data_IF_939983448681
#
_entry.id   IF_939983448681
#
_cell.length_a   1.000
_cell.length_b   1.000
_cell.length_c   1.000
_cell.angle_alpha   90.00
_cell.angle_beta   90.00
_cell.angle_gamma   90.00
#
_symmetry.space_group_name_H-M   'P 1'
#
loop_
_entity.id
_entity.type
_entity.pdbx_description
1 polymer ?
#
# COMPACT_ATOMS: atom_id res chain seq x y z
N UNK A 1 -7.17 -19.89 4.20
CA UNK A 1 -7.21 -19.39 3.55
C UNK A 1 -8.06 -17.84 3.32
N UNK A 2 -7.02 -16.85 3.32
CA UNK A 2 -8.04 -15.44 3.40
C UNK A 2 -8.91 -14.83 2.11
N UNK A 3 -10.16 -14.26 1.78
CA UNK A 3 -11.16 -13.94 1.25
C UNK A 3 -11.48 -12.89 1.44
N UNK A 4 -11.92 -12.02 0.26
CA UNK A 4 -12.42 -10.92 0.76
C UNK A 4 -13.79 -10.81 1.21
N UNK A 5 -14.03 -9.98 2.60
CA UNK A 5 -15.81 -9.71 3.18
C UNK A 5 -15.94 -8.76 2.75
N UNK A 6 -17.42 -8.80 2.40
CA UNK A 6 -18.05 -7.71 2.36
C UNK A 6 -18.85 -7.01 3.74
N UNK A 7 -18.75 -5.59 3.96
CA UNK A 7 -19.78 -4.85 5.18
C UNK A 7 -20.28 -4.02 4.87
N UNK A 8 -21.10 -3.11 5.42
CA UNK A 8 -21.60 -1.76 4.98
C UNK A 8 -21.68 -1.15 6.45
N UNK A 9 -21.64 -0.12 6.36
CA UNK A 9 -21.72 0.90 7.64
C UNK A 9 -22.77 1.95 7.39
N UNK A 10 -23.46 2.50 8.28
CA UNK A 10 -24.21 3.69 8.50
C UNK A 10 -23.41 4.62 8.88
N UNK A 11 -23.07 5.59 8.39
CA UNK A 11 -21.93 6.46 9.18
C UNK A 11 -20.60 5.35 9.49
N UNK A 12 -19.95 6.06 9.47
CA UNK A 12 -18.34 5.64 10.12
C UNK A 12 -18.19 4.60 11.12
N UNK A 13 -19.42 4.22 11.89
CA UNK A 13 -18.71 3.33 12.68
C UNK A 13 -20.31 2.07 13.00
N UNK A 14 -20.92 2.49 12.72
CA UNK A 14 -22.31 1.78 12.47
C UNK A 14 -21.90 1.04 11.63
N UNK A 15 -22.43 -0.21 11.93
CA UNK A 15 -22.25 -1.64 11.11
C UNK A 15 -23.64 -2.72 11.01
N UNK A 16 -24.32 -1.85 10.01
CA UNK A 16 -25.59 -2.64 9.15
C UNK A 16 -25.82 -3.61 8.82
N UNK A 17 -24.60 -4.50 7.69
CA UNK A 17 -24.88 -5.55 6.95
C UNK A 17 -23.14 -6.32 7.01
N UNK A 18 -23.24 -7.47 7.48
CA UNK A 18 -22.19 -8.42 7.42
C UNK A 18 -22.08 -9.37 6.75
N UNK A 19 -21.78 -9.81 5.43
CA UNK A 19 -22.18 -10.61 4.62
C UNK A 19 -21.28 -12.10 5.68
N UNK A 20 -22.37 -13.13 5.23
CA UNK A 20 -21.36 -14.84 5.83
C UNK A 20 -20.83 -14.92 4.65
N UNK A 21 -20.68 -14.84 3.41
CA UNK A 21 -20.25 -15.46 2.75
C UNK A 21 -19.79 -14.56 1.84
N UNK A 22 -18.07 -15.02 1.22
CA UNK A 22 -17.15 -13.82 1.29
C UNK A 22 -17.27 -13.59 -0.81
N UNK A 23 -17.06 -11.93 -0.77
CA UNK A 23 -17.31 -11.63 -2.05
C UNK A 23 -16.06 -11.36 -2.92
N UNK A 24 -15.20 -11.99 -2.80
CA UNK A 24 -13.90 -12.49 -4.03
C UNK A 24 -13.23 -13.20 -3.17
N UNK A 25 -13.29 -14.75 -3.30
CA UNK A 25 -12.58 -15.61 -3.50
C UNK A 25 -11.27 -16.40 -4.62
N UNK A 26 -10.89 -17.01 -4.30
CA UNK A 26 -9.59 -17.63 -5.18
C UNK A 26 -10.20 -18.05 -6.34
N UNK A 27 -9.42 -17.73 -7.03
CA UNK A 27 -9.73 -18.65 -8.61
C UNK A 27 -8.95 -18.69 -9.30
N UNK A 28 -7.29 -18.61 -9.21
CA UNK A 28 -6.15 -18.39 -9.94
C UNK A 28 -5.00 -19.26 -9.04
N UNK A 29 -4.33 -20.00 -9.52
CA UNK A 29 -2.93 -20.37 -8.86
C UNK A 29 -2.35 -19.92 -8.37
N UNK A 30 -1.80 -18.35 -8.55
CA UNK A 30 -1.63 -17.57 -8.17
C UNK A 30 -2.26 -16.54 -7.02
N UNK A 31 -3.34 -17.27 -6.61
CA UNK A 31 -4.11 -16.50 -5.77
C UNK A 31 -4.34 -18.33 -4.16
N UNK A 32 -3.83 -19.27 -4.39
CA UNK A 32 -4.17 -20.58 -4.17
C UNK A 32 -3.70 -20.62 -2.37
N UNK A 33 -3.16 -19.49 -1.88
CA UNK A 33 -3.22 -19.40 -0.97
C UNK A 33 -3.57 -17.95 0.04
N UNK A 34 -4.57 -17.38 -0.96
CA UNK A 34 -5.68 -16.51 -0.12
C UNK A 34 -5.48 -15.24 -0.99
N UNK A 35 -6.51 -14.20 -0.68
CA UNK A 35 -6.46 -12.85 -1.32
C UNK A 35 -6.09 -11.32 0.18
N UNK A 36 -5.19 -11.05 -0.02
CA UNK A 36 -4.72 -10.23 1.12
C UNK A 36 -4.86 -8.83 1.36
N UNK A 37 -5.40 -7.84 1.87
CA UNK A 37 -4.89 -6.72 1.64
C UNK A 37 -5.72 -5.89 0.78
N UNK A 38 -7.00 -5.49 1.08
CA UNK A 38 -8.10 -5.22 -0.17
C UNK A 38 -7.70 -3.87 -0.08
N UNK A 39 -7.65 -2.70 -0.91
CA UNK A 39 -8.03 -1.40 -1.21
C UNK A 39 -8.79 -1.12 -2.06
N UNK A 40 -9.44 -0.39 -1.71
CA UNK A 40 -10.38 0.32 -2.90
C UNK A 40 -10.93 1.66 -3.25
N UNK A 41 -10.79 1.87 -4.20
CA UNK A 41 -11.21 3.50 -4.64
C UNK A 41 -12.01 3.08 -5.47
N UNK A 42 -13.29 4.82 -5.82
CA UNK A 42 -13.75 5.11 -7.13
C UNK A 42 -13.39 5.58 -7.81
N UNK A 43 -12.73 5.58 -9.40
CA UNK A 43 -12.38 6.46 -10.25
C UNK A 43 -13.56 6.97 -11.42
N UNK A 44 -14.02 7.60 -11.60
CA UNK A 44 -15.29 8.09 -12.01
C UNK A 44 -16.52 6.83 -11.69
N UNK A 45 -16.60 6.21 -12.78
CA UNK A 45 -18.08 5.33 -12.81
C UNK A 45 -17.49 3.91 -12.39
N UNK A 46 -16.35 3.46 -12.03
CA UNK A 46 -15.70 2.15 -11.85
C UNK A 46 -15.23 2.36 -10.64
N UNK A 47 -15.24 0.84 -9.80
CA UNK A 47 -14.58 0.62 -8.29
C UNK A 47 -13.43 -0.37 -9.00
N UNK A 48 -12.23 0.34 -8.49
CA UNK A 48 -11.25 -0.44 -8.53
C UNK A 48 -10.99 -1.11 -7.01
N UNK A 49 -10.50 -2.09 -7.16
CA UNK A 49 -10.11 -2.97 -5.75
C UNK A 49 -8.82 -3.67 -6.35
N UNK A 50 -7.87 -3.45 -5.57
CA UNK A 50 -6.88 -3.79 -5.50
C UNK A 50 -6.13 -4.88 -4.17
N UNK A 51 -5.76 -5.74 -4.26
CA UNK A 51 -5.42 -7.52 -3.25
C UNK A 51 -4.08 -7.54 -3.69
N UNK A 52 -3.36 -8.37 -2.96
CA UNK A 52 -2.62 -8.81 -2.87
C UNK A 52 -3.07 -10.15 -2.96
N UNK A 53 -2.54 -11.32 -3.95
CA UNK A 53 -2.43 -12.51 -4.30
C UNK A 53 -1.27 -12.97 -3.74
N UNK A 54 -1.51 -14.35 -3.20
CA UNK A 54 -0.22 -15.18 -1.93
C UNK A 54 -1.14 -16.40 -3.00
N UNK A 55 0.29 -17.27 -3.06
CA UNK A 55 0.56 -18.64 -3.71
C UNK A 55 1.37 -19.58 -3.00
N UNK A 56 1.37 -19.36 -1.64
CA UNK A 56 2.08 -19.43 -0.89
C UNK A 56 3.54 -19.43 -0.83
N UNK A 57 4.17 -18.66 -1.58
CA UNK A 57 5.56 -18.14 -2.52
C UNK A 57 5.87 -17.28 -2.81
N UNK A 58 4.89 -16.51 -3.53
CA UNK A 58 4.70 -15.21 -4.31
C UNK A 58 3.57 -14.72 -4.26
N UNK A 59 4.05 -13.26 -3.43
CA UNK A 59 3.08 -12.05 -2.79
C UNK A 59 3.11 -11.12 -4.19
N UNK A 60 2.01 -10.91 -5.08
CA UNK A 60 1.55 -9.86 -5.73
C UNK A 60 0.46 -9.06 -5.72
N UNK A 61 0.25 -7.65 -6.52
CA UNK A 61 -0.53 -7.25 -6.47
C UNK A 61 -1.52 -7.39 -7.67
N UNK A 62 -2.71 -7.67 -7.46
CA UNK A 62 -4.06 -8.06 -8.59
C UNK A 62 -4.82 -6.59 -8.15
N UNK A 63 -5.86 -6.82 -9.71
CA UNK A 63 -6.63 -5.72 -9.11
C UNK A 63 -8.52 -6.99 -9.94
N UNK A 64 -8.77 -6.58 -9.30
CA UNK A 64 -10.66 -6.54 -9.67
C UNK A 64 -11.88 -4.88 -10.10
N UNK A 65 -12.27 -5.22 -10.49
CA UNK A 65 -13.01 -3.81 -11.22
C UNK A 65 -14.51 -4.32 -11.05
N UNK A 66 -15.52 -3.23 -10.19
CA UNK A 66 -16.97 -3.53 -10.81
C UNK A 66 -17.37 -1.78 -10.44
N UNK A 67 -18.38 -2.15 -11.10
CA UNK A 67 -19.89 -0.83 -11.52
C UNK A 67 -20.89 -0.83 -9.77
N UNK A 68 -20.99 -2.22 -9.07
CA UNK A 68 -21.82 -1.72 -8.31
C UNK A 68 -21.20 -2.59 -6.55
N UNK A 69 -20.20 -2.70 -6.31
CA UNK A 69 -19.44 -3.52 -4.89
C UNK A 69 -19.96 -5.08 -5.03
N UNK A 70 -21.03 -5.71 -6.18
CA UNK A 70 -21.96 -6.77 -5.91
C UNK A 70 -20.85 -7.66 -6.75
N UNK A 71 -20.81 -7.07 -8.13
CA UNK A 71 -20.00 -7.91 -9.34
C UNK A 71 -18.79 -7.58 -9.46
N UNK A 72 -18.01 -8.56 -9.24
CA UNK A 72 -16.24 -8.06 -9.21
C UNK A 72 -15.33 -9.28 -10.73
N UNK A 73 -14.64 -8.22 -11.75
CA UNK A 73 -14.46 -8.89 -12.98
C UNK A 73 -13.22 -8.73 -12.30
N UNK A 74 -12.33 -9.41 -12.09
CA UNK A 74 -10.94 -9.61 -12.09
C UNK A 74 -9.86 -9.66 -12.82
N UNK A 75 -9.13 -8.62 -13.25
CA UNK A 75 -8.33 -8.50 -14.36
C UNK A 75 -6.54 -8.58 -14.15
N UNK A 76 -6.54 -9.89 -12.98
CA UNK A 76 -5.31 -10.38 -12.80
C UNK A 76 -3.86 -9.57 -12.32
N UNK A 77 -3.18 -9.37 -12.09
CA UNK A 77 -1.94 -9.38 -11.65
C UNK A 77 -1.56 -8.17 -12.59
N UNK A 78 -1.41 -6.89 -11.73
CA UNK A 78 -1.20 -5.42 -12.37
C UNK A 78 0.38 -5.09 -11.66
N UNK A 79 0.73 -5.74 -11.12
CA UNK A 79 2.82 -5.62 -10.81
C UNK A 79 3.45 -6.22 -11.94
N UNK A 80 4.49 -6.19 -11.87
CA UNK A 80 5.70 -6.96 -12.60
C UNK A 80 6.30 -8.28 -12.00
N UNK A 81 6.24 -9.22 -12.68
CA UNK A 81 6.57 -10.53 -12.64
C UNK A 81 7.30 -10.89 -12.69
N UNK A 82 8.50 -10.91 -12.19
CA UNK A 82 10.08 -10.67 -12.41
C UNK A 82 10.80 -11.10 -11.04
N UNK A 83 12.10 -11.97 -11.69
CA UNK A 83 12.67 -12.61 -10.61
C UNK A 83 13.46 -11.37 -9.20
N UNK A 84 13.98 -12.34 -8.62
CA UNK A 84 15.09 -11.05 -7.96
C UNK A 84 16.46 -11.11 -8.53
N UNK A 85 16.81 -12.25 -9.63
CA UNK A 85 18.00 -11.53 -10.49
C UNK A 85 17.48 -10.87 -11.77
N UNK A 86 16.47 -11.03 -12.16
CA UNK A 86 16.45 -9.86 -13.32
C UNK A 86 16.11 -8.29 -12.52
N UNK A 87 15.34 -8.14 -11.60
CA UNK A 87 15.65 -7.20 -10.47
C UNK A 87 16.75 -6.15 -10.64
N UNK A 88 17.67 -7.23 -9.65
CA UNK A 88 19.25 -6.96 -9.82
C UNK A 88 19.88 -6.46 -11.03
N UNK A 89 19.82 -7.29 -12.65
CA UNK A 89 19.87 -6.98 -13.77
C UNK A 89 19.79 -5.43 -14.30
N UNK A 90 18.18 -5.14 -14.06
CA UNK A 90 17.47 -3.94 -14.45
C UNK A 90 18.39 -2.83 -13.58
N UNK A 91 18.49 -3.02 -12.24
CA UNK A 91 18.86 -1.84 -11.15
C UNK A 91 20.08 -1.56 -11.24
N UNK A 92 20.98 -2.46 -11.84
CA UNK A 92 22.55 -2.69 -11.68
C UNK A 92 22.99 -1.88 -12.88
N UNK A 93 21.71 -2.12 -13.95
CA UNK A 93 22.34 -1.51 -15.43
C UNK A 93 22.28 -0.31 -15.36
N UNK A 94 22.14 0.69 -14.69
CA UNK A 94 22.07 2.02 -13.90
C UNK A 94 22.06 2.68 -12.89
N UNK A 95 22.50 1.62 -12.19
CA UNK A 95 22.63 1.95 -10.50
C UNK A 95 21.65 3.16 -10.45
N UNK A 96 20.26 2.06 -10.60
CA UNK A 96 18.63 2.73 -10.17
C UNK A 96 18.09 2.01 -8.68
N UNK A 97 18.87 1.41 -7.96
CA UNK A 97 18.04 1.07 -6.71
C UNK A 97 19.25 1.57 -5.75
N UNK A 98 18.92 1.64 -4.34
CA UNK A 98 19.55 1.87 -3.68
C UNK A 98 20.51 0.96 -2.81
N UNK A 99 21.36 0.58 -1.81
CA UNK A 99 21.73 -0.59 -1.77
C UNK A 99 20.99 -1.11 -0.77
N UNK A 100 20.07 -0.96 0.22
CA UNK A 100 19.17 -1.62 0.95
C UNK A 100 18.35 -2.63 0.62
N UNK A 101 17.80 -2.57 -0.79
CA UNK A 101 17.15 -3.78 -2.24
C UNK A 101 17.78 -4.74 -1.81
N UNK A 102 19.18 -5.00 -2.13
CA UNK A 102 20.02 -5.80 -1.96
C UNK A 102 19.96 -6.59 -0.26
N UNK A 103 19.77 -5.81 0.24
CA UNK A 103 19.66 -6.58 1.57
C UNK A 103 18.28 -7.57 1.30
N UNK A 104 16.84 -6.94 1.68
CA UNK A 104 16.09 -7.72 1.13
C UNK A 104 16.23 -8.74 0.16
N UNK A 105 16.83 -8.74 -1.08
CA UNK A 105 17.78 -9.63 -2.21
C UNK A 105 18.02 -10.75 -1.79
N UNK A 106 19.34 -10.65 -0.84
CA UNK A 106 19.98 -11.42 -0.44
C UNK A 106 19.22 -12.64 0.39
N UNK A 107 18.29 -12.07 1.21
CA UNK A 107 17.86 -13.18 2.02
C UNK A 107 16.81 -13.81 1.25
N UNK A 108 15.97 -13.64 0.26
CA UNK A 108 15.20 -14.15 -0.87
C UNK A 108 15.94 -14.88 -2.28
N UNK A 109 17.09 -14.66 -2.09
CA UNK A 109 17.86 -15.61 -3.04
C UNK A 109 17.62 -16.84 -3.80
N UNK A 110 16.93 -17.48 -3.45
CA UNK A 110 16.34 -18.41 -3.61
C UNK A 110 15.65 -18.10 -5.13
N UNK A 111 15.65 -19.26 -6.57
CA UNK A 111 15.46 -19.33 -7.66
C UNK A 111 13.81 -19.73 -7.85
N UNK A 112 13.95 -21.04 -6.89
CA UNK A 112 13.00 -21.69 -6.83
C UNK A 112 12.08 -22.25 -5.42
N UNK A 113 10.88 -22.13 -4.94
CA UNK A 113 10.16 -23.10 -3.88
C UNK A 113 9.38 -23.66 -4.35
N UNK A 114 8.65 -25.40 -3.57
CA UNK A 114 7.70 -25.49 -4.12
C UNK A 114 7.42 -25.77 -5.56
N UNK A 115 8.57 -26.10 -6.08
CA UNK A 115 8.37 -26.46 -8.01
C UNK A 115 8.07 -25.16 -8.58
N UNK A 116 7.54 -23.67 -7.67
CA UNK A 116 7.27 -22.30 -8.52
C UNK A 116 8.44 -21.59 -8.48
N UNK A 117 8.50 -20.78 -9.65
CA UNK A 117 9.57 -19.08 -9.39
C UNK A 117 9.22 -18.57 -8.59
N UNK A 118 10.76 -18.21 -8.00
CA UNK A 118 10.41 -16.96 -6.66
C UNK A 118 10.07 -15.45 -7.99
N UNK A 119 9.29 -14.92 -7.51
CA UNK A 119 9.39 -13.79 -7.97
C UNK A 119 9.36 -12.41 -6.99
N UNK A 120 9.92 -11.13 -7.30
CA UNK A 120 10.06 -10.46 -6.37
C UNK A 120 8.77 -9.66 -5.68
N UNK A 121 8.51 -9.82 -4.40
CA UNK A 121 7.12 -9.67 -4.08
C UNK A 121 6.44 -7.73 -3.91
N UNK A 122 5.33 -8.04 -4.61
CA UNK A 122 4.83 -6.81 -4.57
C UNK A 122 3.83 -6.27 -4.34
N UNK A 123 3.41 -5.79 -3.26
CA UNK A 123 2.31 -5.77 -2.50
C UNK A 123 1.70 -3.94 -2.35
N UNK A 124 0.74 -3.82 -1.64
CA UNK A 124 0.04 -2.50 -1.48
C UNK A 124 -0.05 -2.39 -2.25
N UNK A 125 -0.66 -2.01 -3.50
CA UNK A 125 -1.31 -1.54 -4.71
C UNK A 125 -2.24 -0.85 -4.23
N UNK A 126 -2.16 0.30 -4.53
CA UNK A 126 -3.18 1.32 -4.08
C UNK A 126 -3.63 2.68 -5.05
N UNK A 127 -4.64 2.41 -5.86
CA UNK A 127 -4.91 4.12 -6.81
C UNK A 127 -5.08 4.98 -5.91
N UNK A 128 -4.85 5.79 -6.88
CA UNK A 128 -5.44 7.31 -6.31
C UNK A 128 -7.10 7.89 -7.01
N UNK A 129 -7.44 8.23 -6.19
CA UNK A 129 -9.47 7.98 -6.27
C UNK A 129 -9.69 9.17 -7.35
N UNK A 130 -8.61 9.71 -8.51
CA UNK A 130 -8.70 10.17 -9.81
C UNK A 130 -7.40 9.64 -10.81
N UNK A 131 -7.80 10.59 -11.66
CA UNK A 131 -6.43 10.32 -12.70
C UNK A 131 -5.78 11.67 -12.58
N UNK A 132 -4.38 11.74 -12.80
CA UNK A 132 -3.62 12.87 -12.42
C UNK A 132 -3.18 13.26 -13.45
N UNK A 133 -3.47 13.96 -14.64
CA UNK A 133 -3.26 14.78 -15.92
C UNK A 133 -3.65 13.95 -16.58
N UNK A 134 -4.26 13.12 -16.84
CA UNK A 134 -5.41 12.50 -17.46
C UNK A 134 -4.84 10.74 -17.43
N UNK A 135 -3.91 10.33 -16.36
CA UNK A 135 -3.43 9.06 -16.26
C UNK A 135 -3.81 8.75 -14.69
N UNK A 136 -3.58 7.21 -15.09
CA UNK A 136 -3.83 6.80 -13.67
C UNK A 136 -2.77 6.65 -13.07
N UNK A 137 -2.57 6.52 -11.97
CA UNK A 137 -1.54 7.36 -10.60
C UNK A 137 -1.66 5.80 -9.64
N UNK A 138 -1.03 4.71 -9.06
CA UNK A 138 -1.49 4.18 -7.84
C UNK A 138 0.68 3.73 -7.42
N UNK A 139 0.35 3.86 -6.13
CA UNK A 139 1.20 3.12 -5.22
C UNK A 139 1.30 1.93 -5.37
N UNK A 140 2.67 1.43 -5.13
CA UNK A 140 3.22 -0.02 -4.98
C UNK A 140 4.54 -0.40 -3.65
N UNK A 141 4.42 -1.56 -3.73
CA UNK A 141 5.74 -1.58 -2.68
C UNK A 141 6.62 -2.83 -3.05
N UNK A 142 7.42 -2.91 -3.38
CA UNK A 142 8.94 -3.26 -3.14
C UNK A 142 9.66 -3.09 -2.21
N UNK A 143 10.08 -3.80 -0.89
CA UNK A 143 10.74 -3.14 0.36
C UNK A 143 12.25 -2.82 -0.05
N UNK A 144 12.79 -1.75 0.73
CA UNK A 144 11.87 -1.08 1.91
C UNK A 144 11.23 -0.02 1.47
N UNK A 145 10.87 0.34 0.48
CA UNK A 145 10.39 1.66 0.16
C UNK A 145 8.67 1.63 -0.47
N UNK A 146 7.99 2.90 -0.76
CA UNK A 146 7.04 2.94 -1.65
C UNK A 146 7.36 3.62 -2.86
N UNK A 147 7.07 2.80 -4.19
CA UNK A 147 7.15 3.03 -5.39
C UNK A 147 6.06 3.74 -5.73
N UNK A 148 5.46 4.12 -6.68
CA UNK A 148 4.39 4.82 -7.82
C UNK A 148 4.51 4.62 -8.91
N UNK A 149 3.79 4.60 -9.10
CA UNK A 149 3.58 4.75 -11.09
C UNK A 149 2.68 5.88 -11.52
N UNK A 150 3.25 6.28 -12.56
CA UNK A 150 1.89 8.07 -12.61
C UNK A 150 2.01 8.15 -14.33
N UNK A 151 1.86 7.26 -15.24
CA UNK A 151 2.96 6.89 -16.41
C UNK A 151 1.58 6.26 -17.23
N UNK A 152 0.23 5.77 -16.92
CA UNK A 152 -0.48 5.26 -17.64
C UNK A 152 -1.76 5.61 -18.08
N UNK A 153 -2.34 6.10 -19.37
CA UNK A 153 -3.96 6.29 -19.87
C UNK A 153 -4.79 4.94 -19.71
N UNK A 154 -3.98 3.84 -19.91
CA UNK A 154 -4.95 2.64 -19.81
C UNK A 154 -3.85 1.26 -19.26
N UNK A 155 -4.49 0.46 -18.15
CA UNK A 155 -4.12 -0.06 -17.28
C UNK A 155 -3.84 -1.27 -18.29
N UNK A 156 -3.63 -1.34 -19.77
CA UNK A 156 -3.26 -2.23 -20.86
C UNK A 156 -2.02 -2.14 -21.00
N UNK A 157 -1.18 -0.54 -20.78
CA UNK A 157 0.33 -0.10 -20.60
C UNK A 157 0.94 -0.91 -20.28
N UNK A 158 0.66 -1.64 -18.82
CA UNK A 158 1.21 -2.27 -18.01
C UNK A 158 2.35 -3.27 -18.57
N UNK A 159 2.92 -3.70 -19.90
CA UNK A 159 3.31 -4.48 -20.02
C UNK A 159 4.83 -4.74 -19.62
N UNK A 160 5.06 -6.20 -20.22
CA UNK A 160 6.47 -6.19 -19.83
C UNK A 160 7.46 -5.05 -20.32
N UNK A 161 7.80 -4.17 -21.40
CA UNK A 161 8.38 -3.35 -21.94
C UNK A 161 8.08 -1.59 -20.97
N UNK A 162 7.09 -1.80 -20.83
CA UNK A 162 6.67 -1.11 -19.91
C UNK A 162 7.93 -1.01 -18.47
N UNK A 163 7.44 -1.75 -17.66
CA UNK A 163 7.99 -2.56 -16.68
C UNK A 163 9.57 -2.59 -16.43
N UNK A 164 10.33 -3.12 -17.90
CA UNK A 164 11.61 -3.19 -18.32
C UNK A 164 12.13 -1.39 -17.61
N UNK A 165 11.75 -0.87 -18.67
CA UNK A 165 12.02 0.62 -18.62
C UNK A 165 11.72 1.57 -17.09
N UNK A 166 10.65 0.59 -16.31
CA UNK A 166 10.23 1.19 -15.42
C UNK A 166 11.63 1.34 -13.94
N UNK A 167 12.04 -0.53 -13.91
CA UNK A 167 13.65 -1.00 -13.60
C UNK A 167 14.65 -0.08 -13.86
N UNK A 168 14.34 0.10 -14.99
CA UNK A 168 15.93 0.32 -15.32
C UNK A 168 15.98 2.43 -14.93
N UNK A 169 14.73 2.83 -14.57
CA UNK A 169 14.80 4.01 -13.76
C UNK A 169 14.49 4.06 -12.65
N UNK A 170 14.37 2.81 -11.95
CA UNK A 170 13.57 2.98 -10.24
C UNK A 170 13.52 4.06 -9.35
N UNK A 171 14.70 4.70 -9.17
CA UNK A 171 15.03 5.75 -8.57
C UNK A 171 14.05 6.68 -8.63
N UNK A 172 13.60 7.11 -9.76
CA UNK A 172 12.63 8.14 -10.30
C UNK A 172 11.35 7.64 -10.04
N UNK A 173 11.20 6.54 -9.23
CA UNK A 173 9.43 5.93 -9.02
C UNK A 173 9.80 5.85 -7.49
N UNK A 174 10.44 6.62 -6.48
CA UNK A 174 10.17 6.41 -5.04
C UNK A 174 9.08 7.51 -4.94
N UNK A 175 8.32 6.91 -4.11
CA UNK A 175 7.22 7.80 -3.26
C UNK A 175 7.59 8.33 -2.16
N UNK A 176 7.84 7.53 -1.46
CA UNK A 176 8.73 7.59 -0.36
C UNK A 176 9.62 6.07 0.39
N UNK A 177 10.90 7.08 1.18
CA UNK A 177 11.61 6.63 1.88
C UNK A 177 11.71 5.84 3.24
N UNK A 178 12.14 5.41 3.91
CA UNK A 178 12.02 5.16 5.19
C UNK A 178 13.54 6.26 5.60
N UNK A 179 12.82 7.30 6.38
CA UNK A 179 13.02 8.82 6.90
C UNK A 179 13.21 8.47 8.16
N UNK A 180 12.63 7.64 8.93
CA UNK A 180 12.52 8.02 10.78
C UNK A 180 12.86 6.61 11.36
N UNK A 181 13.00 6.57 12.75
CA UNK A 181 13.09 5.48 13.44
C UNK A 181 12.07 4.84 13.70
N UNK A 182 11.08 5.14 13.32
CA UNK A 182 9.96 4.24 13.38
C UNK A 182 9.24 4.02 11.75
N UNK A 183 10.14 4.20 10.98
CA UNK A 183 10.21 3.73 10.01
C UNK A 183 11.83 3.03 9.06
N UNK A 184 12.47 2.51 10.07
CA UNK A 184 14.04 1.90 10.23
C UNK A 184 13.89 0.74 9.53
N UNK A 185 12.84 -0.10 9.24
CA UNK A 185 13.23 -1.17 7.84
C UNK A 185 12.79 -1.04 7.24
N UNK A 186 11.61 -0.53 6.76
CA UNK A 186 10.27 -0.10 5.85
C UNK A 186 9.28 0.37 5.88
N UNK A 187 9.13 0.95 4.79
CA UNK A 187 7.40 1.34 4.90
C UNK A 187 6.95 0.97 3.98
N UNK A 188 5.25 0.92 3.84
CA UNK A 188 4.37 0.63 2.48
C UNK A 188 3.11 1.17 2.80
N UNK A 189 2.08 1.32 1.34
CA UNK A 189 1.29 2.18 1.75
C UNK A 189 -0.28 1.69 2.44
N UNK A 190 -0.83 1.82 3.10
CA UNK A 190 -1.78 2.05 4.18
C UNK A 190 -2.89 2.19 3.50
N UNK A 191 -3.61 3.25 3.29
CA UNK A 191 -5.00 4.25 3.13
C UNK A 191 -4.98 4.55 1.60
N UNK A 192 -6.08 4.35 0.30
CA UNK A 192 -6.30 5.09 -0.53
C UNK A 192 -5.74 6.81 -0.42
N UNK A 193 -5.26 7.65 -1.29
CA UNK A 193 -5.10 8.98 -1.00
C UNK A 193 -6.19 9.64 -0.75
N UNK A 194 -6.13 10.82 0.19
CA UNK A 194 -6.83 11.62 0.52
C UNK A 194 -6.49 13.13 -0.27
N UNK A 195 -7.56 13.76 -1.36
CA UNK A 195 -7.25 14.51 -2.01
C UNK A 195 -7.41 15.98 -1.17
N UNK A 196 -6.75 17.06 -0.55
CA UNK A 196 -6.89 18.17 0.63
C UNK A 196 -6.21 19.31 -0.68
N UNK A 197 -6.61 20.75 -0.38
CA UNK A 197 -6.35 21.86 -1.11
C UNK A 197 -4.94 21.84 -0.90
N UNK A 198 -3.96 21.34 0.30
CA UNK A 198 -2.99 20.93 0.73
C UNK A 198 -1.42 20.50 -0.46
N UNK A 199 -2.49 19.25 -0.88
CA UNK A 199 -1.66 17.93 -1.18
C UNK A 199 -2.43 16.67 -1.25
N UNK A 200 -2.36 15.70 -1.32
CA UNK A 200 -2.27 14.40 -1.58
C UNK A 200 -1.89 13.62 -0.09
N UNK A 201 -3.12 13.64 0.96
CA UNK A 201 -2.89 12.80 2.05
C UNK A 201 -2.33 11.56 2.01
N UNK A 202 -1.70 10.86 2.37
CA UNK A 202 -0.90 9.76 2.46
C UNK A 202 -0.86 9.48 3.92
N UNK A 203 -2.14 8.41 4.32
CA UNK A 203 -1.82 7.48 5.44
C UNK A 203 -1.43 6.14 4.92
N UNK A 204 0.15 5.77 5.28
CA UNK A 204 0.97 4.96 5.22
C UNK A 204 1.79 4.02 6.28
N UNK A 205 1.87 2.69 6.40
CA UNK A 205 2.80 2.37 7.51
C UNK A 205 3.97 2.30 7.40
N UNK A 206 5.07 3.00 8.62
CA UNK A 206 6.15 2.61 9.10
C UNK A 206 6.78 1.29 10.08
N UNK A 207 7.61 1.02 9.46
CA UNK A 207 7.79 -0.42 10.58
C UNK A 207 8.94 -0.28 11.11
N UNK A 208 9.67 -0.52 12.41
CA UNK A 208 10.50 -0.78 12.85
C UNK A 208 10.99 -1.99 13.24
N UNK A 209 12.22 -2.25 13.30
CA UNK A 209 12.97 -3.56 14.16
C UNK A 209 12.91 -3.23 15.53
N UNK A 210 12.62 -4.35 15.86
CA UNK A 210 12.82 -4.24 17.26
C UNK A 210 13.30 -5.91 17.72
N UNK A 211 13.70 -6.40 19.10
CA UNK A 211 14.01 -7.23 19.51
C UNK A 211 13.22 -8.41 19.55
N UNK A 212 12.14 -7.97 19.70
CA UNK A 212 10.78 -8.76 19.88
C UNK A 212 9.94 -8.94 18.25
N UNK A 213 10.83 -8.48 17.53
CA UNK A 213 10.49 -8.33 15.94
C UNK A 213 9.53 -6.90 15.45
N UNK A 214 8.98 -6.52 14.30
CA UNK A 214 8.45 -5.76 13.63
C UNK A 214 7.15 -4.81 14.63
N UNK A 215 7.35 -3.55 14.30
CA UNK A 215 6.55 -2.66 15.09
C UNK A 215 6.01 -1.84 14.08
N UNK A 216 4.76 -2.25 14.03
CA UNK A 216 3.96 -1.69 12.58
C UNK A 216 3.07 -0.40 13.08
N UNK A 217 3.25 0.96 12.60
CA UNK A 217 2.53 2.12 12.74
C UNK A 217 2.20 2.75 12.01
N UNK A 218 0.95 3.67 12.37
CA UNK A 218 0.33 4.19 11.23
C UNK A 218 0.96 5.54 10.76
N UNK A 219 1.36 6.29 9.83
CA UNK A 219 2.46 7.40 9.08
C UNK A 219 1.55 7.92 8.63
N UNK A 220 1.70 9.64 8.77
CA UNK A 220 1.27 10.73 7.79
C UNK A 220 2.23 11.31 7.41
N UNK A 221 2.09 11.27 5.41
CA UNK A 221 2.86 12.35 4.43
C UNK A 221 1.63 12.96 3.71
N UNK A 222 2.50 14.08 3.24
CA UNK A 222 1.68 14.60 2.31
C UNK A 222 2.77 15.09 0.80
N UNK A 223 1.84 14.92 -0.47
CA UNK A 223 2.38 15.02 -1.40
C UNK A 223 1.82 15.69 -2.72
N UNK A 224 2.56 16.03 -3.98
CA UNK A 224 2.06 17.61 -4.24
C UNK A 224 0.61 16.53 -5.27
N UNK A 225 -0.19 17.25 -5.62
CA UNK A 225 -1.28 16.82 -6.59
C UNK A 225 -0.85 16.80 -7.79
N UNK A 226 -0.21 17.58 -8.29
CA UNK A 226 -0.31 17.45 -9.89
C UNK A 226 1.40 16.42 -10.35
N UNK A 227 2.02 16.52 -9.11
CA UNK A 227 3.15 15.67 -9.26
C UNK A 227 3.31 14.56 -7.64
N UNK A 228 2.68 13.68 -7.56
CA UNK A 228 2.89 13.22 -6.86
C UNK A 228 4.29 12.42 -6.08
N UNK A 229 4.86 12.73 -6.86
CA UNK A 229 6.42 12.79 -6.38
C UNK A 229 7.28 13.21 -5.63
N UNK A 230 6.36 14.53 -5.31
CA UNK A 230 7.02 15.51 -4.84
C UNK A 230 6.55 15.45 -3.26
N UNK A 231 7.54 15.10 -1.62
CA UNK A 231 7.39 15.04 -0.81
C UNK A 231 6.74 16.45 -0.36
N UNK A 232 5.66 17.29 0.18
CA UNK A 232 5.62 18.21 0.44
C UNK A 232 6.15 18.12 2.18
N UNK A 233 5.51 17.51 2.95
CA UNK A 233 5.42 17.08 4.44
C UNK A 233 5.34 15.77 4.59
N UNK A 234 6.22 15.94 5.86
CA UNK A 234 5.58 14.14 6.16
C UNK A 234 6.26 13.95 7.61
N UNK A 235 5.27 13.73 8.90
CA UNK A 235 4.98 13.53 10.18
C UNK A 235 6.68 13.19 10.75
N UNK A 236 7.21 13.80 11.82
CA UNK A 236 8.83 13.02 12.00
C UNK A 236 7.74 11.66 13.08
N UNK A 237 6.84 11.67 13.50
CA UNK A 237 6.69 10.50 14.66
C UNK A 237 5.16 10.35 14.23
N UNK A 238 4.94 8.73 14.61
CA UNK A 238 3.68 7.81 14.10
C UNK A 238 2.37 8.75 14.60
N UNK A 239 1.52 8.77 13.27
CA UNK A 239 0.38 8.84 13.71
C UNK A 239 -0.50 8.52 14.88
N UNK A 240 -0.55 7.04 14.62
CA UNK A 240 -0.52 6.46 15.94
C UNK A 240 0.56 4.72 16.03
N UNK A 241 0.80 4.15 16.88
CA UNK A 241 1.33 2.81 17.33
C UNK A 241 0.90 2.22 18.45
N UNK A 242 0.84 0.54 18.11
CA UNK A 242 0.16 -0.18 18.94
C UNK A 242 0.35 0.25 20.23
N UNK A 243 -0.88 -0.11 21.36
CA UNK A 243 -0.76 0.63 22.45
C UNK A 243 -1.76 0.12 23.22
N UNK A 244 -2.79 -0.95 22.81
CA UNK A 244 -4.17 -1.77 23.26
C UNK A 244 -3.58 -2.95 22.95
N UNK A 245 -4.09 -3.72 24.29
CA UNK A 245 -3.97 -5.50 24.40
C UNK A 245 -3.94 -6.18 22.55
N UNK A 246 -5.15 -5.49 22.02
CA UNK A 246 -5.26 -5.99 20.67
C UNK A 246 -4.99 -5.33 19.72
N UNK A 247 -4.08 -4.74 19.87
CA UNK A 247 -2.83 -4.16 19.25
C UNK A 247 -1.01 -4.77 19.23
N UNK A 248 -1.07 -5.07 20.58
CA UNK A 248 0.01 -5.46 21.14
C UNK A 248 0.30 -7.55 20.31
N UNK A 249 -0.70 -7.93 20.83
CA UNK A 249 -1.33 -9.48 20.84
C UNK A 249 -1.90 -9.89 19.54
N UNK A 250 -1.90 -11.02 18.87
CA UNK A 250 -2.81 -11.08 17.64
C UNK A 250 -1.81 -12.52 17.16
N UNK A 251 -2.24 -12.40 15.80
CA UNK A 251 -1.63 -13.43 14.89
C UNK A 251 -0.34 -12.92 14.71
N UNK A 252 0.25 -11.58 14.27
CA UNK A 252 1.16 -10.80 14.24
C UNK A 252 1.39 -9.91 15.72
N UNK A 253 1.74 -9.63 16.47
CA UNK A 253 2.08 -9.10 17.04
C UNK A 253 2.79 -7.55 17.07
N UNK A 254 2.09 -6.59 17.93
CA UNK A 254 2.94 -5.19 17.59
C UNK A 254 2.06 -4.35 16.25
N UNK A 255 1.03 -4.44 15.81
CA UNK A 255 0.31 -4.39 14.48
C UNK A 255 -0.42 -3.01 14.36
N UNK A 256 -0.50 -2.00 14.13
CA UNK A 256 -1.47 -1.00 13.31
C UNK A 256 -0.80 -0.49 12.13
N UNK A 257 -2.12 -1.66 11.22
CA UNK A 257 -2.09 -1.81 10.09
C UNK A 257 -3.35 -0.78 9.16
N UNK A 258 -3.12 0.31 8.75
CA UNK A 258 -3.95 1.08 8.28
C UNK A 258 -4.26 0.75 6.89
N UNK A 259 -5.59 0.52 6.93
CA UNK A 259 -6.25 -0.11 5.48
C UNK A 259 -7.20 0.59 4.17
N UNK A 260 -8.09 1.73 5.19
CA UNK A 260 -8.71 2.40 4.78
C UNK A 260 -9.47 3.92 5.47
N UNK A 261 -10.08 4.61 4.36
CA UNK A 261 -10.32 6.17 5.17
C UNK A 261 -11.62 6.52 4.79
N UNK A 262 -12.58 7.40 5.47
CA UNK A 262 -14.29 7.71 5.47
C UNK A 262 -13.59 9.38 6.35
N UNK A 263 -13.85 10.65 5.03
CA UNK A 263 -13.97 11.67 6.19
C UNK A 263 -15.56 11.99 6.29
N UNK A 264 -16.01 12.52 7.52
CA UNK A 264 -17.00 12.90 7.31
C UNK A 264 -16.76 14.52 8.39
N UNK A 265 -17.39 15.39 8.14
CA UNK A 265 -17.10 17.10 7.65
C UNK A 265 -15.64 17.09 7.90
N UNK A 266 -14.92 17.41 9.36
CA UNK A 266 -13.58 17.74 9.58
C UNK A 266 -12.78 17.01 10.28
N UNK A 267 -13.72 15.31 10.15
CA UNK A 267 -13.30 14.34 11.17
C UNK A 267 -13.13 12.71 10.15
N UNK A 268 -11.63 12.41 10.12
CA UNK A 268 -10.95 11.56 9.40
C UNK A 268 -11.17 10.30 10.21
N UNK A 269 -11.67 9.25 9.82
CA UNK A 269 -11.58 7.83 10.29
C UNK A 269 -10.92 7.13 9.61
N UNK A 270 -9.71 6.52 10.46
CA UNK A 270 -9.01 5.64 9.94
C UNK A 270 -8.90 3.91 10.42
N UNK A 271 -9.36 3.38 9.55
CA UNK A 271 -9.72 1.91 9.61
C UNK A 271 -8.18 0.85 9.56
N UNK A 272 -8.21 0.43 10.53
CA UNK A 272 -6.84 -0.78 10.28
C UNK A 272 -6.49 -1.68 10.87
N UNK A 273 -5.85 -2.53 10.54
CA UNK A 273 -5.98 -4.40 11.03
C UNK A 273 -4.85 -3.99 12.44
N UNK A 274 -5.23 -4.65 13.44
CA UNK A 274 -4.81 -4.85 14.57
C UNK A 274 -4.38 -5.83 15.26
N UNK A 275 -2.87 -6.14 15.03
CA UNK A 275 -2.00 -7.58 15.48
C UNK A 275 -2.58 -8.76 14.58
N UNK A 276 -2.92 -8.37 13.43
CA UNK A 276 -3.64 -9.17 11.82
C UNK A 276 -4.64 -9.88 12.46
N UNK A 277 -5.44 -9.75 13.05
CA UNK A 277 -6.26 -10.55 14.05
C UNK A 277 -8.07 -9.85 13.76
N UNK A 278 -7.74 -8.45 14.63
CA UNK A 278 -9.05 -7.24 14.08
C UNK A 278 -8.69 -6.59 13.09
N UNK A 279 -10.14 -5.93 13.04
CA UNK A 279 -10.25 -4.36 12.62
C UNK A 279 -10.69 -3.18 13.15
N UNK A 280 -10.01 -2.18 13.25
CA UNK A 280 -10.26 -1.00 14.16
C UNK A 280 -10.21 -0.35 13.80
N UNK A 281 -10.67 1.34 14.39
CA UNK A 281 -10.81 2.46 14.21
C UNK A 281 -10.42 3.43 15.19
N UNK A 282 -9.63 4.24 14.41
CA UNK A 282 -9.06 5.58 15.22
C UNK A 282 -9.95 6.89 14.63
N UNK A 283 -9.79 7.82 15.02
CA UNK A 283 -10.59 8.85 14.43
C UNK A 283 -9.45 10.63 14.56
N UNK A 284 -9.23 11.50 14.16
CA UNK A 284 -8.48 12.71 14.11
C UNK A 284 -9.02 13.56 13.60
N UNK A 285 -8.99 15.02 13.73
CA UNK A 285 -9.24 16.25 12.98
C UNK A 285 -8.42 16.75 11.84
N UNK A 286 -9.03 16.19 10.56
CA UNK A 286 -8.37 16.46 9.06
C UNK A 286 -7.29 17.41 9.12
N UNK A 287 -8.32 18.76 9.47
CA UNK A 287 -7.74 19.98 9.12
C UNK A 287 -6.52 20.65 10.13
N UNK A 288 -6.72 19.65 11.45
CA UNK A 288 -5.44 19.94 12.47
C UNK A 288 -4.53 19.04 12.05
N UNK A 289 -4.35 17.55 11.13
CA UNK A 289 -3.28 16.71 10.80
C UNK A 289 -2.62 17.67 9.59
N UNK A 290 -3.66 17.87 8.72
CA UNK A 290 -2.92 18.68 7.56
C UNK A 290 -2.15 20.07 8.28
N UNK A 291 -2.61 20.75 8.97
CA UNK A 291 -1.53 22.03 9.82
C UNK A 291 -0.57 21.30 10.23
N UNK A 292 -0.48 20.46 11.10
CA UNK A 292 0.67 19.48 11.99
C UNK A 292 1.71 19.19 10.88
N UNK A 293 0.94 18.64 9.86
CA UNK A 293 2.12 18.46 8.43
C UNK A 293 2.85 19.53 8.29
N UNK A 294 2.03 20.47 7.85
CA UNK A 294 2.58 22.01 7.03
C UNK A 294 3.13 22.56 8.27
N UNK A 295 3.53 22.32 9.61
CA UNK A 295 4.02 22.62 10.53
C UNK A 295 5.38 22.33 10.67
N UNK A 296 5.68 20.87 10.40
CA UNK A 296 6.73 20.18 10.50
C UNK A 296 7.47 20.02 9.12
N UNK A 297 6.95 20.84 8.07
CA UNK A 297 7.68 21.20 7.08
C UNK A 297 8.83 22.35 6.65
N UNK A 298 8.33 23.51 8.13
CA UNK A 298 9.11 24.40 8.14
C UNK A 298 10.30 24.34 9.36
N UNK A 299 9.83 22.93 9.82
CA UNK A 299 11.04 23.06 10.88
C UNK A 299 12.28 21.97 10.12
N UNK A 300 12.11 21.10 9.03
CA UNK A 300 13.23 20.61 8.29
C UNK A 300 13.68 21.99 7.40
N UNK A 301 13.61 22.99 7.20
CA UNK A 301 14.16 23.77 6.47
C UNK A 301 15.20 24.84 7.06
N UNK A 302 15.51 24.43 8.40
CA UNK A 302 16.92 25.43 9.40
C UNK A 302 17.29 24.01 9.48
#
# INVERSE_FOLDING_TARGET
YSTIGYCKLQGPLNLVQRNTEPLIIAEFDYESHGLEDPRIVKIEEIYYVTYTAFDGVNALGCLAVSKDLIHFEKKGIIVPTITYAQFNQFTNAKNSANSKYFRYNQHNGMVEQDGKKIFIWDKNVIFFPRKINGKFCFMHRIKPEIQIIVAVTSLTELTAAFYNNYFMNFNDHILLSPKYDHESSYVGGGCPPIETPKGWLIIYHGVKDSIDGYIYSACAALVDLDNPQIEIARLPYPLFSPKKDWELEGEVNNVCFPTGTVVFKDTLYIYYGAADEKIACVSVSLSGLINELMLNTKKNDN
#
